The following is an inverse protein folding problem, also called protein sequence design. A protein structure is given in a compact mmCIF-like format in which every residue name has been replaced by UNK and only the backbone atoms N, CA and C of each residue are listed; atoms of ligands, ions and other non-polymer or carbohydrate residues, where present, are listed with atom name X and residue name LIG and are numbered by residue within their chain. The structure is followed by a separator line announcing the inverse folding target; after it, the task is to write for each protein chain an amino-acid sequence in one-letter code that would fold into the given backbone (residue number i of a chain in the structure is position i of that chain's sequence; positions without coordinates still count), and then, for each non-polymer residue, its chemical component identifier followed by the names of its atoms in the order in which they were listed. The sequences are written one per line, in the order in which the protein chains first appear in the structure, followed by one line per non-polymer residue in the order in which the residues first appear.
data_IF_180144010043
#
_entry.id   IF_180144010043
#
_cell.length_a   1.000
_cell.length_b   1.000
_cell.length_c   1.000
_cell.angle_alpha   90.00
_cell.angle_beta   90.00
_cell.angle_gamma   90.00
#
_symmetry.space_group_name_H-M   'P 1'
#
loop_
_entity.id
_entity.type
_entity.pdbx_description
1 polymer ?
#
# COMPACT_ATOMS: atom_id res chain seq x y z
N UNK A 1 -0.73 -10.13 -5.03
CA UNK A 1 0.20 -10.54 -5.10
C UNK A 1 1.05 -9.25 -4.23
N UNK A 2 2.26 -10.09 -4.32
CA UNK A 2 3.49 -8.85 -3.24
C UNK A 2 3.85 -8.23 -4.32
N UNK A 3 4.02 -8.48 -6.22
CA UNK A 3 4.44 -7.45 -6.92
C UNK A 3 3.02 -6.87 -7.39
N UNK A 4 1.63 -6.78 -6.81
CA UNK A 4 0.67 -6.17 -7.09
C UNK A 4 0.64 -4.76 -6.00
N UNK A 5 1.12 -5.22 -4.98
CA UNK A 5 1.68 -4.07 -3.73
C UNK A 5 2.51 -2.91 -3.97
N UNK A 6 3.92 -3.56 -4.52
CA UNK A 6 4.86 -2.50 -5.46
C UNK A 6 4.04 -1.80 -6.78
N UNK A 7 3.40 -2.31 -7.49
CA UNK A 7 2.24 -1.58 -8.71
C UNK A 7 1.72 -0.44 -8.13
N UNK A 8 0.59 -0.69 -6.90
CA UNK A 8 0.29 -0.14 -6.37
C UNK A 8 0.67 1.36 -5.56
N UNK A 9 1.79 0.79 -5.18
CA UNK A 9 2.70 2.17 -4.43
C UNK A 9 2.60 3.30 -5.85
N UNK A 10 3.40 2.69 -6.75
CA UNK A 10 3.72 3.61 -7.79
C UNK A 10 1.88 4.25 -8.86
N UNK A 11 1.33 3.39 -8.62
CA UNK A 11 -0.31 4.00 -8.52
C UNK A 11 -0.42 5.06 -7.41
N UNK A 12 -0.05 4.69 -6.08
CA UNK A 12 -0.63 6.12 -5.66
C UNK A 12 -0.15 6.98 -5.84
N UNK A 13 1.08 7.43 -5.96
CA UNK A 13 2.44 8.39 -6.11
C UNK A 13 2.24 9.05 -7.32
N UNK A 14 1.74 8.36 -8.36
CA UNK A 14 1.09 9.00 -9.35
C UNK A 14 0.00 9.81 -9.77
N UNK A 15 -0.93 9.54 -8.92
CA UNK A 15 -2.52 10.05 -8.41
C UNK A 15 -2.40 10.84 -7.52
N UNK A 16 -0.79 11.34 -6.49
CA UNK A 16 -1.16 12.48 -5.76
C UNK A 16 -0.69 12.17 -4.36
N UNK A 17 -1.08 10.58 -4.05
CA UNK A 17 -0.92 10.38 -2.75
C UNK A 17 0.58 9.85 -2.19
N UNK A 18 0.47 10.18 -1.13
CA UNK A 18 1.52 9.82 -0.09
C UNK A 18 1.96 8.33 0.32
N UNK A 19 2.59 8.19 0.14
CA UNK A 19 3.52 6.59 1.30
C UNK A 19 4.51 7.11 2.56
N UNK A 20 3.08 7.16 3.40
CA UNK A 20 4.11 7.55 4.84
C UNK A 20 4.51 6.14 5.68
N UNK A 21 3.99 4.78 5.32
CA UNK A 21 4.69 3.84 5.36
C UNK A 21 4.94 2.98 4.11
N UNK A 22 6.36 2.54 4.04
CA UNK A 22 6.81 1.87 2.74
C UNK A 22 6.32 0.24 3.31
N UNK A 23 6.54 -0.24 2.17
CA UNK A 23 6.21 -1.60 2.25
C UNK A 23 6.87 -2.85 3.25
N UNK A 24 6.09 -3.32 3.89
CA UNK A 24 6.57 -4.43 5.45
C UNK A 24 6.03 -5.62 5.10
N UNK A 25 6.43 -6.77 5.20
CA UNK A 25 5.90 -8.00 6.21
C UNK A 25 4.86 -7.62 7.38
N UNK A 26 3.41 -8.25 7.06
CA UNK A 26 3.00 -7.88 8.22
C UNK A 26 1.67 -9.58 8.79
N UNK A 27 3.00 -10.26 10.03
CA UNK A 27 2.23 -11.47 9.59
C UNK A 27 2.58 -12.31 8.86
N UNK A 28 1.62 -12.83 8.43
CA UNK A 28 1.41 -13.85 6.91
C UNK A 28 1.45 -12.89 5.39
N UNK A 29 0.42 -11.59 5.75
CA UNK A 29 0.61 -10.18 4.72
C UNK A 29 1.87 -9.91 4.34
N UNK A 30 1.34 -9.07 3.33
CA UNK A 30 2.41 -7.98 3.19
C UNK A 30 1.35 -6.82 2.31
N UNK A 31 2.05 -5.28 3.25
CA UNK A 31 1.33 -3.95 2.94
C UNK A 31 2.09 -3.08 3.01
N UNK A 32 1.15 -2.03 2.69
CA UNK A 32 1.63 -0.64 2.75
C UNK A 32 0.95 0.05 3.21
N UNK A 33 1.07 1.56 3.30
CA UNK A 33 0.20 2.60 4.10
C UNK A 33 0.60 4.00 2.93
N UNK A 34 -0.89 4.63 2.88
CA UNK A 34 -0.74 5.74 2.24
C UNK A 34 -1.92 6.34 2.63
N UNK A 35 -1.49 7.97 2.19
CA UNK A 35 -2.58 8.91 2.60
C UNK A 35 -3.25 9.15 0.69
N UNK A 36 -4.25 9.68 0.71
CA UNK A 36 -4.61 10.42 -0.28
C UNK A 36 -4.34 11.99 -0.29
N UNK A 37 -4.45 12.82 -1.26
CA UNK A 37 -4.31 14.21 -1.36
C UNK A 37 -5.04 14.86 -0.04
N UNK A 38 -6.25 14.63 -0.23
CA UNK A 38 -7.07 15.31 1.09
C UNK A 38 -6.78 14.63 2.33
N UNK A 39 -5.57 13.60 2.60
CA UNK A 39 -5.26 13.08 3.87
C UNK A 39 -5.31 12.00 4.63
N UNK A 40 -6.55 11.51 3.99
CA UNK A 40 -7.12 10.24 4.56
C UNK A 40 -6.20 8.94 4.51
N UNK A 41 -6.46 7.91 5.42
CA UNK A 41 -5.31 7.04 5.41
C UNK A 41 -5.58 5.76 5.10
N UNK A 42 -5.00 5.19 4.28
CA UNK A 42 -5.33 3.10 3.85
C UNK A 42 -4.24 2.87 3.85
N UNK A 43 -4.44 1.51 3.77
CA UNK A 43 -3.76 0.20 4.16
C UNK A 43 -3.90 -0.65 2.37
N UNK A 44 -3.18 -0.77 1.75
CA UNK A 44 -2.78 -1.79 0.95
C UNK A 44 -2.33 -3.55 1.55
N UNK A 45 -3.48 -3.79 1.54
CA UNK A 45 -2.97 -5.27 2.25
C UNK A 45 -3.36 -6.61 1.22
N UNK A 46 -1.78 -7.56 0.84
CA UNK A 46 -1.98 -8.57 0.44
C UNK A 46 -2.04 -9.81 1.59
N UNK A 47 -2.62 -10.31 1.77
CA UNK A 47 -3.15 -11.49 2.62
C UNK A 47 -3.26 -12.92 2.39
N UNK A 48 -2.10 -13.97 2.10
CA UNK A 48 -2.47 -15.05 1.34
C UNK A 48 -3.70 -15.87 2.05
N UNK A 49 -4.45 -16.28 1.50
CA UNK A 49 -5.55 -17.23 1.57
C UNK A 49 -6.91 -16.81 1.89
N UNK A 50 -7.00 -15.26 1.22
CA UNK A 50 -8.42 -14.55 1.56
C UNK A 50 -8.35 -14.37 0.02
#
# INVERSE_FOLDING_TARGET
SRTEVDEWMEIVKNAGGTIFSGPEEFQKGYTFGFSDPDGHKFNFLYWPGM
#
